data_IF_079968424567
#
_entry.id   IF_079968424567
#
_cell.length_a   1.000
_cell.length_b   1.000
_cell.length_c   1.000
_cell.angle_alpha   90.00
_cell.angle_beta   90.00
_cell.angle_gamma   90.00
#
_symmetry.space_group_name_H-M   'P 1'
#
loop_
_entity.id
_entity.type
_entity.pdbx_description
1 polymer ?
#
# COMPACT_ATOMS: atom_id res chain seq x y z
N UNK A 1 6.26 -26.92 -8.64
CA UNK A 1 5.96 -26.47 -9.45
C UNK A 1 5.20 -24.93 -8.74
N UNK A 2 6.11 -24.45 -7.97
CA UNK A 2 5.89 -23.60 -7.19
C UNK A 2 7.35 -22.06 -7.33
N UNK A 3 8.23 -22.56 -8.19
CA UNK A 3 8.99 -21.29 -8.79
C UNK A 3 9.14 -20.31 -9.22
N UNK A 4 8.20 -20.94 -10.26
CA UNK A 4 7.78 -19.78 -11.80
C UNK A 4 6.83 -18.72 -11.46
N UNK A 5 6.33 -18.78 -10.92
CA UNK A 5 5.06 -17.47 -10.28
C UNK A 5 6.08 -16.07 -9.92
N UNK A 6 6.92 -16.69 -9.18
CA UNK A 6 7.96 -15.32 -8.67
C UNK A 6 9.15 -14.35 -9.45
N UNK A 7 9.08 -15.02 -11.09
CA UNK A 7 9.59 -14.26 -11.59
C UNK A 7 8.92 -13.51 -12.73
N UNK A 8 7.47 -14.12 -12.91
CA UNK A 8 7.01 -12.75 -13.38
C UNK A 8 6.94 -11.42 -12.82
N UNK A 9 7.12 -11.44 -11.38
CA UNK A 9 6.32 -10.68 -10.51
C UNK A 9 7.66 -9.50 -10.75
N UNK A 10 8.50 -9.90 -10.38
CA UNK A 10 10.25 -9.01 -10.61
C UNK A 10 10.48 -8.03 -11.92
N UNK A 11 9.55 -8.34 -13.44
CA UNK A 11 9.60 -7.81 -14.36
C UNK A 11 9.09 -6.97 -14.48
N UNK A 12 7.96 -6.49 -13.85
CA UNK A 12 7.18 -5.32 -13.82
C UNK A 12 7.17 -4.82 -12.76
N UNK A 13 8.61 -4.35 -12.25
CA UNK A 13 9.06 -3.59 -10.98
C UNK A 13 8.34 -3.47 -9.68
N UNK A 14 7.44 -4.11 -9.08
CA UNK A 14 6.70 -4.46 -7.95
C UNK A 14 7.57 -5.27 -7.22
N UNK A 15 8.19 -4.75 -6.46
CA UNK A 15 9.10 -4.98 -5.24
C UNK A 15 8.07 -5.40 -4.13
N UNK A 16 8.34 -6.43 -4.03
CA UNK A 16 7.22 -7.34 -2.69
C UNK A 16 8.82 -7.58 -1.86
N UNK A 17 8.37 -6.72 -0.58
CA UNK A 17 9.24 -7.27 0.48
C UNK A 17 8.82 -7.87 1.41
N UNK A 18 9.07 -9.73 1.45
CA UNK A 18 9.15 -10.21 2.26
C UNK A 18 10.22 -10.60 3.66
N UNK A 19 9.58 -9.58 4.80
CA UNK A 19 11.03 -9.88 5.57
C UNK A 19 10.98 -11.54 6.04
N UNK A 20 12.07 -12.21 5.98
CA UNK A 20 12.24 -13.24 6.79
C UNK A 20 12.90 -12.62 7.59
N UNK A 21 12.21 -13.38 8.64
CA UNK A 21 12.57 -13.08 10.60
C UNK A 21 14.26 -13.50 10.52
N UNK A 22 14.89 -12.69 11.39
CA UNK A 22 15.91 -12.66 11.68
C UNK A 22 15.68 -13.23 13.44
N UNK A 23 14.90 -14.32 13.97
CA UNK A 23 15.13 -15.09 15.20
C UNK A 23 16.93 -14.98 15.68
N UNK A 24 17.08 -14.47 16.37
CA UNK A 24 18.23 -13.84 17.06
C UNK A 24 19.44 -12.88 16.08
N UNK A 25 18.98 -12.06 16.90
CA UNK A 25 20.26 -10.97 16.86
C UNK A 25 19.74 -10.08 18.26
N UNK A 26 20.77 -10.41 19.35
CA UNK A 26 20.46 -9.31 20.26
C UNK A 26 21.40 -8.29 20.37
N UNK A 27 20.43 -6.92 20.27
CA UNK A 27 20.58 -5.54 20.21
C UNK A 27 20.20 -5.17 19.06
N UNK A 28 18.97 -5.84 17.97
CA UNK A 28 18.18 -5.27 16.71
C UNK A 28 17.53 -3.75 17.62
N UNK A 29 18.25 -2.65 16.92
CA UNK A 29 17.66 -1.53 17.03
C UNK A 29 16.50 -1.71 16.33
N UNK A 30 15.01 -1.46 16.86
CA UNK A 30 14.09 -1.49 15.81
C UNK A 30 14.13 0.06 14.87
N UNK A 31 15.21 -0.50 13.96
CA UNK A 31 15.32 0.31 12.82
C UNK A 31 14.07 0.47 11.87
N UNK A 32 13.15 0.99 12.34
CA UNK A 32 11.96 1.99 11.44
C UNK A 32 12.19 2.06 10.05
N UNK A 33 12.30 0.97 9.32
CA UNK A 33 12.41 1.41 7.89
C UNK A 33 11.71 2.81 7.38
N UNK A 34 12.68 3.45 6.84
CA UNK A 34 12.49 4.96 6.50
C UNK A 34 12.27 4.80 4.92
N UNK A 35 10.99 5.11 4.60
CA UNK A 35 10.66 4.75 3.42
C UNK A 35 11.06 6.21 2.29
N UNK A 36 11.60 5.34 1.26
CA UNK A 36 12.25 6.66 0.24
C UNK A 36 12.00 7.70 0.08
N UNK A 37 12.17 9.15 0.32
CA UNK A 37 11.38 10.25 0.10
C UNK A 37 10.77 10.53 -0.80
N UNK A 38 10.89 9.57 -2.38
CA UNK A 38 9.82 10.01 -3.35
C UNK A 38 8.66 8.87 -3.15
N UNK A 39 8.51 8.14 -1.90
CA UNK A 39 7.50 7.61 -1.63
C UNK A 39 6.21 8.68 -0.79
N UNK A 40 4.79 8.40 -1.81
CA UNK A 40 3.86 9.41 -1.41
C UNK A 40 2.94 8.88 -0.67
N UNK A 41 2.64 7.71 -1.22
CA UNK A 41 2.09 7.24 -0.99
C UNK A 41 1.76 5.37 -0.29
N UNK A 42 1.43 4.84 0.87
CA UNK A 42 1.89 3.42 1.38
C UNK A 42 0.40 3.09 1.43
N UNK A 43 0.28 1.80 0.65
CA UNK A 43 -1.00 0.59 0.12
C UNK A 43 -0.66 -0.21 1.95
N UNK A 44 -1.89 -0.28 2.70
CA UNK A 44 -1.54 -0.96 3.81
C UNK A 44 -2.57 -1.95 3.45
N UNK A 45 -1.96 -3.29 3.33
CA UNK A 45 -3.42 -4.37 2.47
C UNK A 45 -2.37 -5.99 3.01
N UNK A 46 -3.57 -6.93 4.03
CA UNK A 46 -3.13 -8.05 4.07
C UNK A 46 -2.69 -9.07 2.62
N UNK A 47 -3.34 -8.14 1.63
CA UNK A 47 -3.21 -9.01 0.34
C UNK A 47 -2.41 -7.68 -1.08
N UNK A 48 -1.40 -8.41 -1.45
CA UNK A 48 -0.44 -8.10 -2.17
C UNK A 48 -1.58 -7.59 -3.44
N UNK A 49 -1.42 -6.27 -4.03
CA UNK A 49 -2.15 -6.58 -5.51
C UNK A 49 -1.52 -7.05 -6.36
N UNK A 50 -1.90 -8.12 -7.37
CA UNK A 50 -1.86 -8.76 -8.18
C UNK A 50 -2.42 -8.85 -9.57
N UNK A 51 -2.37 -8.59 -10.61
CA UNK A 51 -2.65 -8.80 -11.97
C UNK A 51 -3.70 -7.63 -12.10
N UNK A 52 -4.93 -8.07 -12.01
CA UNK A 52 -6.05 -6.74 -12.48
C UNK A 52 -6.46 -5.93 -11.06
N UNK A 53 -6.07 -6.36 -10.03
CA UNK A 53 -6.00 -5.50 -8.95
C UNK A 53 -4.98 -5.04 -9.19
N UNK A 54 -3.37 -4.83 -9.11
CA UNK A 54 -2.37 -3.72 -9.83
C UNK A 54 -2.68 -3.13 -10.98
N UNK A 55 -3.41 -3.31 -11.90
CA UNK A 55 -3.87 -2.25 -12.92
C UNK A 55 -4.61 -1.53 -11.89
N UNK A 56 -5.50 -1.81 -11.52
CA UNK A 56 -6.39 -0.91 -11.04
C UNK A 56 -5.51 -0.27 -10.04
N UNK A 57 -4.92 -0.53 -8.93
CA UNK A 57 -4.12 0.31 -8.13
C UNK A 57 -3.65 1.31 -8.79
N UNK A 58 -2.85 1.00 -9.81
CA UNK A 58 -2.17 2.30 -10.52
C UNK A 58 -3.16 3.34 -11.07
N UNK A 59 -4.49 2.69 -11.78
CA UNK A 59 -4.83 3.55 -12.29
C UNK A 59 -5.31 4.49 -11.15
N UNK A 60 -5.66 4.00 -9.50
CA UNK A 60 -6.48 4.74 -8.88
C UNK A 60 -5.32 5.88 -8.46
N UNK A 61 -4.21 5.56 -8.22
CA UNK A 61 -2.66 6.26 -8.23
C UNK A 61 -2.61 7.08 -9.47
N UNK A 62 -2.40 7.31 -10.53
CA UNK A 62 -2.84 8.30 -11.24
C UNK A 62 -3.50 9.38 -11.34
N UNK A 63 -4.97 8.98 -10.63
CA UNK A 63 -5.80 9.85 -10.72
C UNK A 63 -6.27 10.75 -9.54
N UNK A 64 -5.08 10.99 -8.46
CA UNK A 64 -4.21 11.78 -7.67
C UNK A 64 -2.91 12.04 -7.87
N UNK A 65 -2.42 11.93 -9.07
CA UNK A 65 -0.70 12.49 -9.66
C UNK A 65 -0.12 11.65 -8.76
N UNK A 66 -0.25 10.67 -8.32
CA UNK A 66 0.77 9.16 -7.93
C UNK A 66 1.14 8.49 -8.57
N UNK A 67 2.59 8.17 -9.14
CA UNK A 67 3.19 7.11 -9.79
C UNK A 67 3.26 5.84 -8.82
N UNK A 68 3.01 5.00 -9.54
CA UNK A 68 3.26 3.20 -8.55
C UNK A 68 4.70 3.29 -8.09
N UNK A 69 5.60 4.04 -8.83
CA UNK A 69 6.95 4.08 -8.49
C UNK A 69 7.32 4.56 -6.70
N UNK A 70 6.28 6.12 -7.10
CA UNK A 70 5.79 6.53 -5.48
C UNK A 70 5.20 5.76 -4.56
N UNK A 71 4.57 4.72 -4.99
CA UNK A 71 3.64 4.08 -4.13
C UNK A 71 4.17 2.53 -3.41
N UNK A 72 4.53 2.05 -2.12
CA UNK A 72 4.48 0.96 -1.53
C UNK A 72 3.68 0.54 -0.93
N UNK A 73 3.53 -0.81 -1.34
CA UNK A 73 2.97 -1.94 0.00
C UNK A 73 3.48 -2.08 1.25
N UNK A 74 2.65 -2.24 2.03
CA UNK A 74 3.13 -2.77 3.58
C UNK A 74 2.02 -3.20 3.95
N UNK A 75 2.34 -4.88 4.93
CA UNK A 75 1.19 -5.49 5.51
C UNK A 75 1.01 -4.75 6.88
N UNK A 76 -0.31 -5.09 6.91
CA UNK A 76 -0.62 -4.04 8.79
C UNK A 76 -0.24 -4.51 9.39
N UNK A 77 0.33 -5.74 9.96
CA UNK A 77 1.17 -6.26 10.67
C UNK A 77 2.49 -5.82 10.85
N UNK A 78 3.02 -4.85 9.80
CA UNK A 78 4.14 -4.74 9.65
C UNK A 78 4.01 -3.01 9.72
N UNK A 79 3.26 -2.50 9.61
CA UNK A 79 2.90 -0.95 9.48
C UNK A 79 3.86 -0.81 10.64
N UNK A 80 3.85 -0.85 11.79
CA UNK A 80 4.31 -0.31 13.31
C UNK A 80 6.29 -0.29 13.18
N UNK A 81 6.14 -0.78 12.33
CA UNK A 81 7.85 -1.21 11.87
C UNK A 81 7.94 -0.11 10.62
N UNK A 82 7.44 0.41 10.23
CA UNK A 82 7.95 2.05 8.80
C UNK A 82 7.49 3.50 9.32
N UNK A 83 8.25 3.97 9.31
CA UNK A 83 8.21 5.41 9.78
C UNK A 83 7.31 5.97 8.66
N UNK A 84 5.89 6.65 9.36
CA UNK A 84 4.69 6.94 8.24
C UNK A 84 5.33 8.75 8.50
N UNK A 85 6.56 9.34 8.43
CA UNK A 85 6.47 10.68 8.60
C UNK A 85 6.51 11.29 7.49
N UNK A 86 6.79 11.09 6.32
CA UNK A 86 6.96 11.52 5.57
C UNK A 86 5.70 11.36 4.39
N UNK A 87 4.86 10.78 4.65
CA UNK A 87 3.93 9.81 3.76
C UNK A 87 2.66 10.90 3.47
N UNK A 88 2.35 11.39 2.36
CA UNK A 88 1.22 12.04 1.69
C UNK A 88 -0.01 11.05 2.05
N UNK A 89 -0.20 9.86 1.65
CA UNK A 89 -1.06 9.28 1.59
C UNK A 89 -0.95 8.04 1.95
N UNK A 90 -2.24 7.69 2.60
CA UNK A 90 -1.81 5.87 3.35
C UNK A 90 -3.54 5.22 2.94
N UNK A 91 -3.39 4.27 2.08
CA UNK A 91 -4.35 3.48 1.53
C UNK A 91 -4.47 2.37 2.73
N UNK A 92 -5.53 2.27 3.42
CA UNK A 92 -6.26 0.84 4.19
C UNK A 92 -7.14 0.23 3.67
N UNK A 93 -6.39 -0.85 2.54
CA UNK A 93 -7.56 -1.89 1.52
C UNK A 93 -7.62 -3.13 2.81
N UNK A 94 -8.87 -3.37 3.32
CA UNK A 94 -9.29 -4.85 3.66
C UNK A 94 -8.69 -4.80 5.17
N UNK A 95 -8.74 -3.64 5.24
CA UNK A 95 -8.38 -3.60 7.13
C UNK A 95 -8.40 -2.06 7.62
N UNK A 96 -8.38 -1.64 8.60
CA UNK A 96 -9.07 -0.30 9.62
C UNK A 96 -7.73 0.44 9.60
N UNK A 97 -8.25 1.32 9.14
CA UNK A 97 -7.07 2.56 9.38
C UNK A 97 -6.69 2.65 10.97
N UNK A 98 -5.51 2.95 11.27
CA UNK A 98 -5.37 3.16 12.76
C UNK A 98 -5.90 4.99 13.29
N UNK A 99 -6.09 5.21 14.51
CA UNK A 99 -6.03 6.61 15.05
C UNK A 99 -4.79 7.31 15.12
N UNK A 100 -4.69 8.63 15.11
CA UNK A 100 -3.91 9.52 14.78
C UNK A 100 -2.82 9.42 13.47
N UNK A 101 -3.18 9.05 12.69
CA UNK A 101 -2.57 9.24 11.26
C UNK A 101 -3.04 10.58 10.83
N UNK A 102 -1.48 11.83 10.57
CA UNK A 102 -1.93 12.78 10.17
C UNK A 102 -1.77 13.29 8.41
N UNK A 103 -1.45 11.81 7.92
CA UNK A 103 -1.54 12.17 6.26
C UNK A 103 -2.87 11.52 6.19
N UNK A 104 -2.99 11.75 4.75
CA UNK A 104 -4.09 11.81 4.13
C UNK A 104 -5.08 10.24 4.15
N UNK A 105 -5.87 9.96 4.34
CA UNK A 105 -6.50 8.54 4.72
C UNK A 105 -7.33 7.72 3.91
N UNK A 106 -6.98 7.10 2.96
CA UNK A 106 -7.68 6.36 2.26
C UNK A 106 -8.68 5.08 2.52
N UNK A 107 -9.81 4.34 2.60
CA UNK A 107 -10.16 3.35 3.22
C UNK A 107 -11.06 2.59 2.03
N UNK A 108 -10.79 1.42 1.80
CA UNK A 108 -11.99 0.29 0.59
C UNK A 108 -11.59 -1.15 1.42
N UNK A 109 -12.53 -1.47 0.90
CA UNK A 109 -11.97 -3.22 1.03
C UNK A 109 -11.21 -3.92 0.19
N UNK A 110 -10.65 -4.76 0.41
CA UNK A 110 -10.36 -5.45 -0.69
C UNK A 110 -9.96 -5.30 -1.90
N UNK A 111 -9.01 -5.25 -2.49
CA UNK A 111 -9.01 -4.71 -4.39
C UNK A 111 -9.67 -5.56 -5.19
N UNK A 112 -9.61 -7.32 -4.96
CA UNK A 112 -10.99 -7.94 -5.41
C UNK A 112 -12.07 -7.98 -5.02
N UNK A 113 -12.56 -6.90 -4.42
CA UNK A 113 -13.78 -6.55 -3.80
C UNK A 113 -14.06 -5.72 -4.55
N UNK A 114 -13.13 -4.41 -4.56
CA UNK A 114 -13.41 -3.20 -5.12
C UNK A 114 -13.66 -3.28 -6.68
N UNK A 115 -13.14 -4.37 -7.66
CA UNK A 115 -13.34 -4.87 -9.32
C UNK A 115 -14.69 -5.04 -9.31
N UNK A 116 -15.44 -5.77 -8.62
CA UNK A 116 -16.69 -6.52 -8.68
C UNK A 116 -17.63 -5.41 -8.38
N UNK A 117 -17.58 -4.51 -7.50
CA UNK A 117 -18.57 -3.84 -6.69
C UNK A 117 -18.41 -1.98 -7.03
N UNK A 118 -19.40 -1.53 -8.21
CA UNK A 118 -19.23 0.10 -7.99
C UNK A 118 -19.64 0.67 -7.31
N UNK A 119 -20.11 0.06 -6.08
CA UNK A 119 -20.38 1.05 -4.48
C UNK A 119 -18.90 1.68 -4.31
N UNK A 120 -18.27 0.78 -3.93
CA UNK A 120 -17.05 0.81 -3.51
C UNK A 120 -16.25 1.64 -3.92
N UNK A 121 -16.07 1.56 -5.72
CA UNK A 121 -15.24 2.25 -6.15
C UNK A 121 -15.46 4.09 -6.07
N UNK A 122 -17.35 4.24 -5.93
CA UNK A 122 -17.38 5.60 -5.70
C UNK A 122 -17.23 5.76 -4.23
N UNK A 123 -16.93 4.99 -3.92
CA UNK A 123 -16.93 5.53 -2.18
C UNK A 123 -15.31 5.89 -2.22
N UNK A 124 -14.17 5.16 -2.80
CA UNK A 124 -13.09 5.16 -2.78
C UNK A 124 -12.77 6.93 -3.45
N UNK A 125 -13.22 6.80 -4.56
CA UNK A 125 -12.97 8.23 -5.35
C UNK A 125 -13.48 8.97 -4.50
N UNK A 126 -15.21 9.04 -3.47
CA UNK A 126 -15.60 10.36 -3.05
C UNK A 126 -14.50 11.23 -2.03
N UNK A 127 -13.84 9.86 -1.18
CA UNK A 127 -12.77 9.75 -0.08
C UNK A 127 -11.80 10.88 -0.95
N UNK A 128 -10.58 10.73 -1.98
CA UNK A 128 -9.78 11.17 -2.70
C UNK A 128 -10.11 12.59 -3.04
N UNK A 129 -11.68 12.40 -3.98
CA UNK A 129 -12.14 14.23 -4.51
C UNK A 129 -11.60 14.73 -3.12
N UNK A 130 -12.92 14.84 -1.98
CA UNK A 130 -12.63 15.09 -0.51
C UNK A 130 -11.02 16.18 -0.02
N UNK A 131 -10.26 15.36 0.04
CA UNK A 131 -8.79 15.55 -0.11
C UNK A 131 -8.04 16.91 -1.26
N UNK A 132 -8.85 16.63 -2.35
CA UNK A 132 -8.27 17.20 -3.17
C UNK A 132 -8.92 18.47 -3.48
N UNK A 133 -10.55 18.35 -2.69
CA UNK A 133 -11.15 19.96 -2.57
C UNK A 133 -10.52 20.83 -1.59
N UNK A 134 -9.98 20.30 -0.40
CA UNK A 134 -8.99 20.80 0.67
C UNK A 134 -8.04 21.61 0.50
#
# INVERSE_FOLDING_TARGET
MQERQQYYLQEMGIQSWRLVHPDRMQGVVHTQYELPSTCKLLLVSPVLPEGSQAVMFEKVLKSFDVSLQQARHVDPHSLDLVALTDIEWIWFAGCSAPEGITAKLLTSPLLSQIDGHPQHRRELWRQICAYQAS
#
